data_IF_804979149266
#
_entry.id   IF_804979149266
#
_cell.length_a   1.000
_cell.length_b   1.000
_cell.length_c   1.000
_cell.angle_alpha   90.00
_cell.angle_beta   90.00
_cell.angle_gamma   90.00
#
_symmetry.space_group_name_H-M   'P 1'
#
loop_
_entity.id
_entity.type
_entity.pdbx_description
1 polymer ?
#
# COMPACT_ATOMS: atom_id res chain seq x y z
N UNK A 1 -21.27 -35.25 -0.01
CA UNK A 1 -22.70 -34.67 -0.71
C UNK A 1 -22.91 -33.61 0.12
N UNK A 2 -24.04 -32.95 -0.99
CA UNK A 2 -24.33 -31.84 -0.25
C UNK A 2 -25.97 -32.28 0.50
N UNK A 3 -26.19 -32.32 1.66
CA UNK A 3 -27.42 -31.80 2.38
C UNK A 3 -28.54 -30.86 2.13
N UNK A 4 -29.48 -31.35 2.35
CA UNK A 4 -31.08 -30.35 1.94
C UNK A 4 -31.96 -30.41 3.01
N UNK A 5 -32.68 -30.07 3.83
CA UNK A 5 -33.87 -30.32 4.70
C UNK A 5 -35.00 -30.46 3.35
N UNK A 6 -35.65 -32.18 4.17
CA UNK A 6 -37.11 -32.09 3.39
C UNK A 6 -38.22 -31.22 3.57
N UNK A 7 -38.69 -30.70 2.34
CA UNK A 7 -39.58 -29.32 2.32
C UNK A 7 -41.06 -29.80 3.19
N UNK A 8 -41.30 -30.75 3.00
CA UNK A 8 -42.07 -31.46 4.09
C UNK A 8 -42.15 -32.07 5.93
N UNK A 9 -41.10 -32.86 5.78
CA UNK A 9 -40.77 -32.90 7.04
C UNK A 9 -39.30 -32.11 8.07
N UNK A 10 -38.67 -31.24 7.32
CA UNK A 10 -37.29 -30.53 7.41
C UNK A 10 -36.54 -31.31 7.77
N UNK A 11 -36.47 -32.19 8.05
CA UNK A 11 -35.37 -33.28 8.32
C UNK A 11 -34.33 -33.37 7.02
N UNK A 12 -32.93 -33.40 7.43
CA UNK A 12 -31.56 -33.11 6.40
C UNK A 12 -32.26 -34.42 5.57
N UNK A 13 -31.85 -34.64 4.32
CA UNK A 13 -31.75 -35.50 3.46
C UNK A 13 -30.65 -35.11 1.91
N UNK A 14 -30.01 -36.02 1.78
CA UNK A 14 -29.08 -36.20 0.69
C UNK A 14 -29.73 -35.24 -0.85
N UNK A 15 -29.31 -34.58 -1.97
CA UNK A 15 -30.03 -34.56 -2.66
C UNK A 15 -30.19 -35.30 -4.00
N UNK A 16 -29.66 -36.85 -3.71
CA UNK A 16 -29.65 -37.81 -4.72
C UNK A 16 -30.71 -38.94 -4.12
N UNK A 17 -31.20 -38.48 -3.18
CA UNK A 17 -32.69 -39.20 -2.48
C UNK A 17 -33.58 -39.53 -3.53
N UNK A 18 -34.02 -40.63 -3.76
CA UNK A 18 -35.03 -40.89 -4.52
C UNK A 18 -36.75 -40.41 -3.75
N UNK A 19 -36.72 -40.72 -2.64
CA UNK A 19 -37.61 -40.69 -1.92
C UNK A 19 -37.51 -40.32 -0.20
N UNK A 20 -38.35 -39.33 0.77
CA UNK A 20 -37.47 -38.79 2.14
C UNK A 20 -37.30 -40.17 2.77
N UNK A 21 -35.89 -40.48 3.55
CA UNK A 21 -36.47 -42.08 4.32
C UNK A 21 -37.18 -41.48 5.39
N UNK A 22 -37.30 -40.06 6.00
CA UNK A 22 -37.97 -39.66 7.20
C UNK A 22 -39.69 -39.70 7.24
N UNK A 23 -40.32 -39.26 5.96
CA UNK A 23 -41.39 -39.04 6.03
C UNK A 23 -42.25 -39.91 4.64
N UNK A 24 -41.62 -40.26 3.74
CA UNK A 24 -41.82 -40.99 2.72
C UNK A 24 -42.35 -39.76 1.75
N UNK A 25 -41.76 -38.90 1.45
CA UNK A 25 -42.26 -37.79 0.38
C UNK A 25 -41.67 -38.28 -0.64
N UNK A 26 -42.20 -38.05 -1.98
CA UNK A 26 -41.49 -38.16 -3.37
C UNK A 26 -40.93 -36.72 -4.22
N UNK A 27 -41.34 -35.83 -3.32
CA UNK A 27 -41.46 -34.29 -3.51
C UNK A 27 -40.64 -33.65 -2.72
N UNK A 28 -39.60 -34.20 -2.18
CA UNK A 28 -38.79 -33.78 -1.06
C UNK A 28 -38.00 -32.29 -1.43
N UNK A 29 -37.83 -31.93 -2.62
CA UNK A 29 -37.06 -30.85 -3.01
C UNK A 29 -37.91 -29.87 -3.11
N UNK A 30 -39.37 -29.51 -2.98
CA UNK A 30 -40.25 -28.67 -3.75
C UNK A 30 -39.91 -27.21 -3.11
N UNK A 31 -40.06 -26.46 -4.32
CA UNK A 31 -39.66 -24.92 -3.17
C UNK A 31 -38.09 -24.87 -3.59
N UNK A 32 -37.53 -25.70 -4.11
CA UNK A 32 -35.83 -25.48 -3.69
C UNK A 32 -35.33 -24.89 -4.74
N UNK A 33 -34.46 -23.83 -5.23
CA UNK A 33 -33.89 -23.21 -6.29
C UNK A 33 -32.42 -22.85 -6.16
N UNK A 34 -31.74 -23.92 -7.04
CA UNK A 34 -30.04 -23.47 -7.29
C UNK A 34 -29.65 -23.38 -8.40
N UNK A 35 -28.81 -22.46 -8.62
CA UNK A 35 -28.04 -22.49 -9.89
C UNK A 35 -27.08 -23.62 -10.29
N UNK A 36 -27.33 -23.97 -11.42
CA UNK A 36 -26.30 -24.78 -12.11
C UNK A 36 -24.91 -25.24 -11.69
N UNK A 37 -24.39 -24.07 -11.65
CA UNK A 37 -22.58 -23.35 -11.30
C UNK A 37 -22.60 -23.88 -10.09
N UNK A 38 -23.40 -23.90 -9.34
CA UNK A 38 -23.22 -24.53 -7.54
C UNK A 38 -23.20 -25.86 -7.30
N UNK A 39 -24.03 -26.35 -8.10
CA UNK A 39 -24.02 -27.96 -7.78
C UNK A 39 -23.08 -28.41 -8.61
N UNK A 40 -22.73 -27.68 -9.31
CA UNK A 40 -21.45 -28.17 -10.30
C UNK A 40 -19.92 -28.24 -8.87
N UNK A 41 -19.83 -26.80 -8.67
CA UNK A 41 -18.81 -26.62 -7.38
C UNK A 41 -19.12 -27.36 -6.38
N UNK A 42 -20.26 -28.24 -6.44
CA UNK A 42 -20.50 -28.87 -4.79
C UNK A 42 -20.62 -30.62 -5.62
N UNK A 43 -19.95 -30.55 -6.43
CA UNK A 43 -19.76 -31.84 -6.97
C UNK A 43 -20.93 -32.70 -7.31
N UNK A 44 -21.84 -32.48 -7.89
CA UNK A 44 -23.17 -32.81 -7.81
C UNK A 44 -23.43 -33.03 -9.42
N UNK A 45 -23.67 -34.55 -9.67
CA UNK A 45 -23.37 -35.55 -10.62
C UNK A 45 -24.65 -34.88 -11.70
N UNK A 46 -24.79 -34.80 -12.81
CA UNK A 46 -25.97 -34.53 -13.73
C UNK A 46 -26.80 -35.40 -13.25
N UNK A 47 -26.66 -36.62 -13.11
CA UNK A 47 -27.59 -37.78 -12.57
C UNK A 47 -28.37 -37.37 -11.17
N UNK A 48 -27.83 -36.95 -10.37
CA UNK A 48 -28.33 -36.13 -9.07
C UNK A 48 -29.05 -34.83 -9.62
N UNK A 49 -28.84 -33.78 -10.04
CA UNK A 49 -29.15 -33.29 -10.93
C UNK A 49 -30.39 -33.44 -11.41
N UNK A 50 -30.74 -34.40 -11.95
CA UNK A 50 -32.12 -34.95 -12.72
C UNK A 50 -32.63 -35.36 -11.90
N UNK A 51 -32.54 -36.07 -10.66
CA UNK A 51 -33.01 -36.51 -9.19
C UNK A 51 -33.81 -35.39 -8.74
N UNK A 52 -32.80 -34.38 -8.70
CA UNK A 52 -33.49 -33.61 -7.67
C UNK A 52 -34.56 -32.72 -8.61
N UNK A 53 -34.62 -32.61 -10.02
CA UNK A 53 -35.21 -31.69 -10.58
C UNK A 53 -36.59 -32.60 -10.63
N UNK A 54 -36.37 -34.08 -10.79
CA UNK A 54 -37.72 -35.26 -10.84
C UNK A 54 -38.29 -34.90 -9.40
N UNK A 55 -38.23 -34.66 -8.48
CA UNK A 55 -38.23 -34.81 -7.20
C UNK A 55 -38.90 -33.22 -6.52
N UNK A 56 -38.95 -32.38 -7.12
CA UNK A 56 -39.79 -30.59 -7.29
C UNK A 56 -38.63 -29.99 -7.16
N UNK A 57 -37.01 -29.84 -7.29
CA UNK A 57 -36.31 -29.00 -7.44
C UNK A 57 -35.91 -28.33 -8.75
N UNK A 58 -35.77 -26.77 -8.78
CA UNK A 58 -35.42 -26.30 -10.08
C UNK A 58 -33.92 -25.90 -9.67
N UNK A 59 -33.50 -25.95 -11.08
CA UNK A 59 -31.90 -25.46 -11.29
C UNK A 59 -32.39 -24.07 -12.77
N UNK A 60 -31.66 -23.06 -12.14
CA UNK A 60 -31.23 -22.10 -12.48
C UNK A 60 -30.45 -22.19 -13.70
N UNK A 61 -29.89 -21.85 -14.88
CA UNK A 61 -28.96 -21.45 -15.91
C UNK A 61 -28.52 -20.07 -15.81
N UNK A 62 -27.42 -19.79 -15.17
CA UNK A 62 -26.83 -18.27 -15.32
C UNK A 62 -26.23 -18.14 -17.11
N UNK A 63 -26.95 -17.59 -18.30
CA UNK A 63 -26.45 -17.26 -19.59
C UNK A 63 -25.58 -16.25 -20.12
N UNK A 64 -24.81 -15.22 -19.30
CA UNK A 64 -24.15 -14.21 -19.66
C UNK A 64 -23.70 -14.37 -20.88
N UNK A 65 -23.99 -13.65 -21.80
CA UNK A 65 -23.82 -13.69 -23.19
C UNK A 65 -22.49 -12.69 -23.31
N UNK A 66 -20.96 -13.31 -22.81
CA UNK A 66 -19.63 -12.50 -22.77
C UNK A 66 -19.35 -12.08 -24.36
N UNK A 67 -19.83 -12.31 -25.40
CA UNK A 67 -19.63 -11.80 -26.42
C UNK A 67 -20.31 -10.72 -26.79
N UNK A 68 -21.52 -10.64 -26.24
CA UNK A 68 -22.43 -8.88 -26.44
C UNK A 68 -21.15 -8.29 -25.52
N UNK A 69 -21.35 -8.75 -24.65
CA UNK A 69 -21.21 -7.39 -23.04
C UNK A 69 -19.08 -6.70 -23.70
N UNK A 70 -18.21 -8.40 -24.21
CA UNK A 70 -17.05 -7.99 -24.63
C UNK A 70 -17.24 -6.92 -25.76
N UNK A 71 -18.26 -6.96 -26.69
CA UNK A 71 -17.83 -5.89 -27.97
C UNK A 71 -18.64 -4.77 -27.89
N UNK A 72 -19.67 -4.54 -26.36
CA UNK A 72 -19.99 -3.56 -26.00
C UNK A 72 -18.92 -2.64 -25.52
N UNK A 73 -18.24 -3.39 -24.59
CA UNK A 73 -17.13 -2.66 -23.79
C UNK A 73 -16.05 -2.28 -24.69
N UNK A 74 -15.74 -2.77 -25.94
CA UNK A 74 -14.65 -2.42 -27.15
C UNK A 74 -15.42 -1.19 -27.45
N UNK A 75 -16.54 -1.21 -28.43
CA UNK A 75 -16.96 -0.08 -28.62
C UNK A 75 -16.74 1.72 -27.96
N UNK A 76 -17.18 0.92 -26.18
CA UNK A 76 -17.66 2.06 -25.60
C UNK A 76 -15.91 2.54 -25.41
N UNK A 77 -14.53 2.04 -24.77
CA UNK A 77 -13.38 2.70 -25.34
C UNK A 77 -12.96 3.15 -26.39
N UNK A 78 -13.35 2.81 -27.83
CA UNK A 78 -13.40 3.51 -29.08
C UNK A 78 -13.75 4.88 -29.24
N UNK A 79 -14.94 4.96 -28.65
CA UNK A 79 -15.79 6.37 -28.24
C UNK A 79 -15.16 7.19 -27.33
N UNK A 80 -14.40 6.80 -26.08
CA UNK A 80 -14.19 7.58 -25.41
C UNK A 80 -12.63 7.89 -26.38
N UNK A 81 -12.13 7.39 -26.91
CA UNK A 81 -10.37 7.93 -27.38
C UNK A 81 -10.85 8.85 -27.86
N UNK A 82 -12.12 8.12 -29.12
CA UNK A 82 -12.26 9.68 -30.32
C UNK A 82 -12.75 10.50 -29.19
N UNK A 83 -13.26 10.78 -28.56
CA UNK A 83 -13.94 12.08 -27.67
C UNK A 83 -12.98 13.06 -27.39
N UNK A 84 -12.05 12.10 -26.60
CA UNK A 84 -10.88 12.47 -25.84
C UNK A 84 -9.77 12.94 -26.92
N UNK A 85 -9.66 12.96 -27.95
CA UNK A 85 -8.91 13.21 -29.19
C UNK A 85 -9.50 14.22 -30.02
N UNK A 86 -10.92 14.19 -29.94
CA UNK A 86 -11.48 15.59 -30.34
C UNK A 86 -11.28 16.84 -29.51
N UNK A 87 -11.68 16.54 -28.12
CA UNK A 87 -11.71 17.35 -27.00
C UNK A 87 -10.40 17.95 -27.00
N UNK A 88 -8.75 17.24 -27.23
CA UNK A 88 -7.21 17.57 -26.69
C UNK A 88 -7.17 18.38 -28.28
N UNK A 89 -7.90 17.92 -29.26
CA UNK A 89 -7.18 19.17 -30.63
C UNK A 89 -7.79 20.62 -30.48
N UNK A 90 -9.09 20.53 -29.80
CA UNK A 90 -9.36 21.92 -29.78
C UNK A 90 -8.63 23.01 -29.49
N UNK A 91 -8.31 24.17 -30.23
CA UNK A 91 -7.60 25.31 -30.25
C UNK A 91 -8.00 26.28 -28.96
N UNK A 92 -7.11 26.59 -28.58
CA UNK A 92 -7.02 27.22 -27.40
C UNK A 92 -6.18 28.89 -27.42
N UNK A 93 -6.41 29.72 -27.62
CA UNK A 93 -5.73 31.27 -27.38
C UNK A 93 -5.16 30.77 -25.81
N UNK A 94 -3.14 30.61 -25.55
CA UNK A 94 -2.84 30.84 -24.48
C UNK A 94 -2.31 32.13 -24.73
N UNK A 95 -1.24 32.84 -23.51
CA UNK A 95 -0.59 33.97 -23.26
C UNK A 95 0.34 33.37 -22.84
N UNK A 96 1.61 33.87 -23.49
CA UNK A 96 3.04 33.42 -23.62
C UNK A 96 3.31 33.83 -21.95
N UNK A 97 4.64 34.25 -21.40
CA UNK A 97 5.33 34.49 -20.36
C UNK A 97 5.87 36.02 -20.80
N UNK A 98 6.16 36.18 -22.07
CA UNK A 98 6.74 37.13 -22.18
C UNK A 98 4.97 38.29 -23.20
N UNK A 99 4.02 37.83 -22.61
CA UNK A 99 2.40 38.88 -23.09
C UNK A 99 1.98 38.04 -24.41
N UNK A 100 2.73 37.59 -25.33
CA UNK A 100 2.21 36.95 -26.83
C UNK A 100 1.22 36.41 -26.69
N UNK A 101 0.20 35.92 -27.48
CA UNK A 101 -1.01 35.11 -27.79
C UNK A 101 -0.12 34.20 -28.73
N UNK A 102 -1.02 33.29 -28.28
CA UNK A 102 -0.37 32.08 -29.22
C UNK A 102 -1.47 31.06 -29.57
N UNK A 103 -2.21 30.39 -30.43
CA UNK A 103 -2.88 29.39 -30.71
C UNK A 103 -2.14 28.05 -30.31
N UNK A 104 -2.95 27.68 -29.33
CA UNK A 104 -2.46 26.08 -29.15
C UNK A 104 -3.87 25.19 -28.83
N UNK A 105 -3.29 23.57 -29.06
CA UNK A 105 -4.11 22.18 -28.92
C UNK A 105 -4.16 22.65 -27.63
N UNK A 106 -5.55 21.88 -27.06
CA UNK A 106 -5.78 21.70 -25.23
C UNK A 106 -4.42 20.52 -24.86
N UNK A 107 -4.43 19.62 -26.06
CA UNK A 107 -3.29 18.63 -25.86
C UNK A 107 -1.66 19.47 -25.22
N UNK A 108 -1.38 20.67 -26.31
CA UNK A 108 -0.26 21.08 -26.04
C UNK A 108 -0.34 22.26 -24.63
N UNK A 109 -1.41 22.78 -24.13
CA UNK A 109 -1.55 23.55 -23.24
C UNK A 109 -1.56 22.89 -21.65
N UNK A 110 -1.90 21.48 -21.70
CA UNK A 110 -2.16 20.41 -20.69
C UNK A 110 -0.34 20.02 -20.54
N UNK A 111 0.14 19.97 -21.77
CA UNK A 111 1.73 19.59 -21.75
C UNK A 111 2.57 20.71 -20.96
N UNK A 112 2.02 21.95 -21.63
CA UNK A 112 2.38 23.15 -21.23
C UNK A 112 2.83 23.56 -19.22
N UNK A 113 1.47 23.34 -18.66
CA UNK A 113 0.94 23.24 -17.58
C UNK A 113 1.20 22.26 -16.80
N UNK A 114 1.22 20.94 -17.17
CA UNK A 114 2.21 19.88 -16.86
C UNK A 114 3.70 20.21 -16.81
N UNK A 115 4.55 20.89 -17.56
CA UNK A 115 5.89 21.17 -17.46
C UNK A 115 6.13 22.27 -16.67
N UNK A 116 4.97 23.65 -16.16
CA UNK A 116 5.19 24.27 -15.55
C UNK A 116 5.27 23.97 -14.16
N UNK A 117 4.16 23.04 -13.40
CA UNK A 117 3.90 22.48 -12.30
C UNK A 117 5.45 21.75 -12.04
N UNK A 118 5.85 20.75 -12.50
CA UNK A 118 7.33 19.91 -12.61
C UNK A 118 8.08 21.50 -12.41
N UNK A 119 8.74 22.28 -13.29
CA UNK A 119 9.72 23.49 -12.79
C UNK A 119 9.44 24.10 -11.73
N UNK A 120 8.15 24.71 -11.25
CA UNK A 120 7.64 24.93 -10.18
C UNK A 120 7.86 23.97 -9.04
N UNK A 121 7.60 22.81 -9.17
CA UNK A 121 7.82 21.69 -7.81
C UNK A 121 9.57 21.56 -7.72
N UNK A 122 9.96 21.47 -8.76
CA UNK A 122 11.76 21.14 -8.63
C UNK A 122 11.98 22.72 -8.09
N UNK A 123 11.80 23.94 -8.53
CA UNK A 123 12.46 24.89 -8.22
C UNK A 123 11.97 25.13 -6.20
N UNK A 124 10.85 24.38 -5.81
CA UNK A 124 10.17 24.33 -4.28
C UNK A 124 11.46 23.32 -3.86
N UNK A 125 11.79 22.15 -4.14
CA UNK A 125 12.63 21.42 -3.54
C UNK A 125 13.76 21.52 -3.68
N UNK A 126 14.37 22.47 -4.56
CA UNK A 126 15.43 23.42 -4.57
C UNK A 126 15.81 24.36 -3.61
N UNK A 127 14.73 24.78 -3.60
CA UNK A 127 14.84 26.32 -2.01
C UNK A 127 14.67 25.37 -0.53
N UNK A 128 13.82 24.44 -1.02
CA UNK A 128 13.91 23.21 0.36
C UNK A 128 15.20 23.31 1.04
N UNK A 129 16.21 22.75 0.05
CA UNK A 129 17.50 21.89 0.36
C UNK A 129 18.29 23.33 1.16
N UNK A 130 18.44 24.16 0.07
CA UNK A 130 18.58 25.75 1.04
C UNK A 130 18.47 25.71 2.29
N UNK A 131 17.35 25.73 2.94
CA UNK A 131 17.18 25.68 4.35
C UNK A 131 16.95 25.01 5.07
N UNK A 132 17.31 23.83 4.69
CA UNK A 132 17.67 22.45 5.78
C UNK A 132 19.13 22.32 6.32
N UNK A 133 19.05 22.40 7.71
CA UNK A 133 20.32 22.51 8.28
C UNK A 133 21.02 21.67 7.97
N UNK A 134 22.63 21.71 7.99
CA UNK A 134 23.51 20.75 7.73
C UNK A 134 23.22 19.45 8.42
N UNK A 135 23.56 18.22 8.18
CA UNK A 135 23.73 16.87 8.30
C UNK A 135 22.55 16.94 8.58
N UNK A 136 20.89 16.74 8.40
CA UNK A 136 19.57 16.72 8.05
C UNK A 136 19.98 15.63 7.05
N UNK A 137 20.56 14.60 7.14
CA UNK A 137 20.50 13.45 6.13
C UNK A 137 19.40 12.70 5.35
N UNK A 138 18.44 12.23 6.13
CA UNK A 138 17.31 11.97 5.94
C UNK A 138 16.47 12.62 4.75
N UNK A 139 16.41 14.52 5.71
CA UNK A 139 15.70 15.26 4.54
C UNK A 139 16.40 15.46 3.81
N UNK A 140 17.57 15.25 3.76
CA UNK A 140 18.14 16.12 2.10
C UNK A 140 17.90 14.52 1.08
N UNK A 141 17.89 13.70 1.42
CA UNK A 141 17.66 12.44 0.77
C UNK A 141 16.63 12.03 0.25
N UNK A 142 15.13 12.35 0.98
CA UNK A 142 14.17 12.18 0.66
C UNK A 142 13.79 13.10 -0.47
N UNK A 143 14.53 14.98 -0.40
CA UNK A 143 14.40 15.55 -1.21
C UNK A 143 15.45 15.23 -2.46
N UNK A 144 16.42 14.51 -2.51
CA UNK A 144 16.90 14.06 -3.63
C UNK A 144 16.11 13.13 -4.46
N UNK A 145 15.26 12.02 -3.65
CA UNK A 145 14.33 11.28 -3.59
C UNK A 145 13.25 11.57 -4.89
N UNK A 146 13.10 12.58 -4.64
CA UNK A 146 11.85 13.52 -4.96
C UNK A 146 12.43 14.17 -6.49
N UNK A 147 13.39 14.82 -6.04
CA UNK A 147 14.27 15.24 -7.77
C UNK A 147 14.61 14.07 -8.70
N UNK A 148 14.34 13.12 -8.23
CA UNK A 148 15.10 11.86 -9.06
C UNK A 148 13.53 11.20 -9.86
N UNK A 149 12.68 11.67 -9.56
CA UNK A 149 11.17 11.12 -9.32
C UNK A 149 11.43 11.96 -10.27
N UNK A 150 11.31 13.39 -10.42
CA UNK A 150 11.20 14.91 -11.48
C UNK A 150 11.57 14.40 -12.57
N UNK A 151 13.34 14.13 -12.57
CA UNK A 151 14.03 14.14 -13.19
C UNK A 151 15.16 12.99 -13.31
N UNK A 152 14.33 11.91 -13.80
CA UNK A 152 14.64 10.97 -14.54
C UNK A 152 16.44 10.65 -14.74
N UNK A 153 16.46 11.17 -15.59
CA UNK A 153 17.68 11.52 -16.02
C UNK A 153 19.04 12.10 -15.60
N UNK A 154 19.06 12.86 -14.62
CA UNK A 154 20.14 13.51 -14.27
C UNK A 154 20.40 12.87 -13.44
N UNK A 155 21.61 12.50 -13.50
CA UNK A 155 22.95 11.71 -13.09
C UNK A 155 23.65 12.31 -11.58
N UNK A 156 22.92 13.71 -11.37
CA UNK A 156 23.87 13.82 -10.16
C UNK A 156 22.57 14.07 -9.12
N UNK A 157 21.25 14.21 -9.47
CA UNK A 157 20.31 13.63 -8.64
C UNK A 157 20.28 12.26 -7.92
N UNK A 158 20.31 11.57 -9.01
CA UNK A 158 20.97 10.49 -8.66
C UNK A 158 21.96 9.89 -7.52
N UNK A 159 23.06 10.53 -7.82
CA UNK A 159 24.07 10.38 -6.91
C UNK A 159 23.97 10.96 -5.74
N UNK A 160 23.70 12.05 -5.73
CA UNK A 160 23.17 12.68 -4.30
C UNK A 160 22.40 11.79 -3.66
N UNK A 161 20.93 11.52 -4.04
CA UNK A 161 20.61 10.38 -3.64
C UNK A 161 21.01 9.50 -2.29
N UNK A 162 21.96 8.76 -3.77
CA UNK A 162 22.43 7.42 -3.26
C UNK A 162 23.28 7.96 -2.18
N UNK A 163 24.33 8.81 -2.18
CA UNK A 163 25.06 9.67 -1.18
C UNK A 163 24.29 10.16 0.24
N UNK A 164 23.27 10.77 0.24
CA UNK A 164 22.73 10.58 1.29
C UNK A 164 22.03 9.84 1.96
N UNK A 165 21.32 8.65 1.08
CA UNK A 165 20.64 7.18 1.62
C UNK A 165 21.64 6.46 2.39
N UNK A 166 23.31 6.55 1.99
CA UNK A 166 24.00 5.87 2.14
C UNK A 166 24.18 6.42 3.94
N UNK A 167 24.38 8.02 4.05
CA UNK A 167 24.49 8.76 5.56
C UNK A 167 23.50 8.15 5.95
N UNK A 168 21.96 8.29 5.88
CA UNK A 168 21.14 8.47 6.56
C UNK A 168 20.71 6.81 7.20
N UNK A 169 21.28 5.95 6.38
CA UNK A 169 20.97 4.40 6.79
C UNK A 169 22.31 3.74 7.17
N UNK A 170 23.04 4.53 7.65
CA UNK A 170 24.71 4.18 8.27
C UNK A 170 24.29 4.54 9.72
N UNK A 171 22.82 5.17 10.35
CA UNK A 171 22.82 5.55 11.30
C UNK A 171 22.21 4.41 11.92
N UNK A 172 21.42 3.16 11.51
CA UNK A 172 21.15 2.14 11.94
C UNK A 172 22.66 1.14 12.37
N UNK A 173 23.62 1.40 11.92
CA UNK A 173 24.69 0.51 12.73
C UNK A 173 24.82 1.18 13.82
N UNK A 174 24.50 2.04 14.38
CA UNK A 174 24.70 2.82 15.64
C UNK A 174 23.80 2.22 16.61
N UNK A 175 22.36 2.77 16.14
CA UNK A 175 21.30 1.92 16.54
C UNK A 175 21.30 0.70 17.21
N UNK A 176 21.56 0.19 16.22
CA UNK A 176 21.02 -1.36 16.52
C UNK A 176 22.84 -2.06 17.21
N UNK A 177 23.44 -1.27 17.55
CA UNK A 177 24.63 -1.85 18.54
C UNK A 177 24.52 -1.29 19.51
N UNK A 178 24.24 0.15 20.04
CA UNK A 178 23.85 0.64 21.26
C UNK A 178 22.33 -0.04 21.89
N UNK A 179 21.25 -0.54 20.88
CA UNK A 179 20.21 -1.60 21.51
C UNK A 179 20.60 -2.48 21.97
N UNK A 180 21.49 -3.39 21.44
CA UNK A 180 22.16 -4.59 21.83
C UNK A 180 22.90 -4.75 22.91
N UNK A 181 23.86 -3.51 22.53
CA UNK A 181 24.75 -3.31 24.10
C UNK A 181 24.22 -3.17 25.35
N UNK A 182 23.10 -2.33 25.47
CA UNK A 182 22.67 -1.60 26.94
C UNK A 182 21.38 -2.31 26.74
N UNK A 183 20.78 -2.89 26.14
CA UNK A 183 19.49 -4.00 26.32
C UNK A 183 18.95 -4.46 27.90
N UNK A 184 20.20 -4.85 28.57
CA UNK A 184 19.98 -5.28 29.73
C UNK A 184 20.21 -4.39 31.07
N UNK A 185 20.19 -3.26 30.00
CA UNK A 185 20.22 -1.81 31.94
C UNK A 185 18.93 -1.17 31.47
N UNK A 186 18.16 -1.89 30.64
CA UNK A 186 16.59 -1.27 30.75
C UNK A 186 15.87 -2.31 31.60
N UNK A 187 15.86 -1.91 33.08
CA UNK A 187 15.39 -2.24 34.51
C UNK A 187 14.07 -2.38 34.14
N UNK A 188 12.80 -3.02 34.43
CA UNK A 188 11.57 -3.08 34.23
C UNK A 188 11.01 -3.24 35.86
N UNK A 189 10.55 -2.23 36.08
CA UNK A 189 10.29 -2.52 37.77
C UNK A 189 8.75 -3.55 37.58
N UNK A 190 8.60 -5.16 38.15
CA UNK A 190 7.32 -5.28 38.10
C UNK A 190 6.22 -4.95 37.58
N UNK A 191 5.87 -3.44 38.07
CA UNK A 191 4.43 -3.08 37.88
C UNK A 191 4.35 -2.56 36.37
N UNK A 192 5.27 -2.32 35.87
CA UNK A 192 4.88 -1.67 34.46
C UNK A 192 4.99 -2.70 33.53
N UNK A 193 4.37 -2.38 32.07
CA UNK A 193 4.36 -2.83 31.16
C UNK A 193 5.65 -2.29 29.96
N UNK A 194 6.57 -2.96 29.15
CA UNK A 194 7.34 -2.61 27.98
C UNK A 194 6.19 -2.69 26.70
N UNK A 195 6.32 -1.11 27.05
CA UNK A 195 5.68 -0.65 25.06
C UNK A 195 7.05 -0.56 24.12
N UNK A 196 6.84 -1.55 23.18
CA UNK A 196 8.12 -1.60 22.04
C UNK A 196 7.66 -0.64 21.48
N UNK A 197 8.46 0.89 21.58
CA UNK A 197 7.91 1.59 20.88
C UNK A 197 9.47 2.73 20.40
N UNK A 198 9.57 2.92 19.28
CA UNK A 198 10.93 3.93 19.26
C UNK A 198 10.44 5.07 18.96
N UNK A 199 10.73 5.93 19.81
CA UNK A 199 10.81 7.52 19.88
C UNK A 199 12.03 7.90 19.19
N UNK A 200 11.98 8.72 18.07
CA UNK A 200 12.87 8.98 17.44
C UNK A 200 12.99 10.31 17.67
N UNK A 201 12.38 11.43 18.76
CA UNK A 201 12.65 12.13 19.52
C UNK A 201 14.36 12.99 19.65
N UNK A 202 14.95 11.36 19.85
CA UNK A 202 16.34 11.40 20.94
C UNK A 202 17.24 11.00 20.00
N UNK A 203 17.55 11.43 18.37
CA UNK A 203 18.51 11.14 17.87
C UNK A 203 18.82 11.94 16.49
N UNK A 204 20.05 12.08 16.19
CA UNK A 204 20.48 13.43 15.51
C UNK A 204 21.83 13.41 15.11
N UNK A 205 22.52 14.00 13.40
CA UNK A 205 23.41 14.30 13.28
C UNK A 205 24.01 14.99 14.27
N UNK A 206 24.92 14.99 14.48
CA UNK A 206 25.83 16.36 15.90
C UNK A 206 27.12 16.61 14.48
N UNK A 207 27.75 16.21 13.51
CA UNK A 207 28.71 16.89 12.92
C UNK A 207 28.85 15.72 11.45
N UNK A 208 29.78 16.00 10.54
CA UNK A 208 29.75 15.26 9.07
C UNK A 208 29.58 13.56 9.24
N UNK A 209 30.81 12.85 10.39
CA UNK A 209 30.67 11.86 10.79
C UNK A 209 30.35 11.28 12.44
N UNK A 210 29.24 12.33 12.90
CA UNK A 210 28.78 11.97 14.08
C UNK A 210 27.29 12.31 14.08
N UNK A 211 26.61 10.64 14.73
CA UNK A 211 25.85 11.05 15.02
C UNK A 211 25.51 10.55 16.47
N UNK A 212 24.85 11.04 17.31
CA UNK A 212 24.36 11.16 19.10
C UNK A 212 23.04 10.25 18.80
N UNK A 213 22.72 9.37 19.62
CA UNK A 213 21.82 8.43 19.71
C UNK A 213 21.46 7.92 21.16
N UNK A 214 19.97 8.66 22.20
CA UNK A 214 19.65 8.69 23.26
C UNK A 214 18.94 7.26 23.57
N UNK A 215 19.17 6.28 23.67
CA UNK A 215 18.48 5.04 24.04
C UNK A 215 17.48 4.97 25.05
N UNK A 216 16.31 4.84 24.65
CA UNK A 216 15.45 5.17 25.95
C UNK A 216 14.28 3.83 25.85
N UNK A 217 13.48 3.54 26.53
CA UNK A 217 12.44 2.46 26.75
C UNK A 217 11.30 2.82 27.30
N UNK A 218 10.07 2.63 26.81
CA UNK A 218 8.66 3.34 26.94
C UNK A 218 8.32 2.01 28.40
N UNK A 219 7.57 1.98 29.02
CA UNK A 219 6.96 2.01 30.30
C UNK A 219 5.50 2.42 30.07
N UNK A 220 4.80 1.69 30.40
CA UNK A 220 3.21 2.35 31.00
C UNK A 220 2.83 1.46 32.62
N UNK A 221 2.32 2.40 33.30
CA UNK A 221 2.06 2.25 34.07
C UNK A 221 0.51 2.77 34.29
N UNK A 222 -0.26 2.35 35.69
CA UNK A 222 -1.59 2.99 35.99
C UNK A 222 -1.73 4.68 35.36
N UNK A 223 -0.73 5.85 35.13
CA UNK A 223 -0.71 6.80 34.93
C UNK A 223 -0.51 7.34 33.85
N UNK A 224 -0.32 6.31 32.34
CA UNK A 224 -0.01 6.50 31.70
C UNK A 224 1.60 6.06 31.09
N UNK A 225 2.27 6.53 29.88
CA UNK A 225 2.94 5.63 29.34
C UNK A 225 4.21 7.12 29.83
N UNK A 226 5.50 6.52 30.20
CA UNK A 226 6.71 7.04 30.85
C UNK A 226 7.46 6.44 29.67
N UNK A 227 8.92 7.65 29.70
CA UNK A 227 9.73 7.45 28.78
C UNK A 227 10.66 7.31 29.44
N UNK A 228 12.03 6.06 29.82
CA UNK A 228 12.96 6.05 30.81
C UNK A 228 14.28 6.36 29.58
N UNK A 229 14.94 6.66 30.31
CA UNK A 229 16.54 7.07 29.94
C UNK A 229 17.39 6.05 29.70
N UNK A 230 18.55 5.51 29.22
CA UNK A 230 19.18 4.00 29.19
C UNK A 230 20.22 5.08 29.10
N UNK A 231 20.53 5.19 27.97
CA UNK A 231 21.94 5.79 27.35
C UNK A 231 22.09 6.62 26.74
N UNK A 232 23.38 7.24 26.62
CA UNK A 232 23.27 9.30 25.53
C UNK A 232 24.37 8.23 24.84
N UNK A 233 24.92 8.30 23.54
CA UNK A 233 25.89 7.75 23.02
C UNK A 233 26.14 8.72 21.61
N UNK A 234 27.30 8.75 21.16
CA UNK A 234 28.13 9.67 20.15
C UNK A 234 28.91 8.11 19.27
N UNK A 235 28.29 8.09 18.23
CA UNK A 235 28.95 7.11 17.18
C UNK A 235 29.34 8.03 16.24
N UNK A 236 31.06 7.32 15.71
CA UNK A 236 31.54 8.11 14.93
C UNK A 236 31.69 7.10 13.98
N UNK A 237 31.96 7.85 12.89
CA UNK A 237 31.99 7.21 11.39
C UNK A 237 33.11 7.50 10.65
N UNK A 238 33.39 6.46 9.94
CA UNK A 238 35.32 6.70 8.69
C UNK A 238 34.40 7.74 7.46
N UNK A 239 35.56 7.90 6.35
CA UNK A 239 34.90 8.20 5.54
C UNK A 239 33.76 8.13 4.41
N UNK A 240 33.88 6.30 4.64
CA UNK A 240 33.05 5.54 3.99
C UNK A 240 31.39 5.37 4.93
N UNK A 241 31.20 5.88 5.86
CA UNK A 241 30.02 6.72 6.66
C UNK A 241 30.10 4.57 7.02
N UNK A 242 30.86 4.27 7.56
CA UNK A 242 31.14 2.63 8.15
C UNK A 242 31.01 3.12 9.99
N UNK A 243 30.49 2.68 11.12
CA UNK A 243 30.71 2.72 12.07
C UNK A 243 31.91 2.61 12.59
N UNK A 244 32.47 3.15 13.02
CA UNK A 244 33.98 3.32 13.60
C UNK A 244 34.11 3.12 15.31
N UNK A 245 33.41 3.60 15.77
CA UNK A 245 33.42 3.91 17.46
C UNK A 245 32.13 3.76 17.69
N UNK A 246 31.74 3.81 18.78
CA UNK A 246 30.67 4.07 20.17
C UNK A 246 31.15 4.54 21.27
N UNK A 247 31.18 5.42 21.55
CA UNK A 247 31.12 6.17 22.60
C UNK A 247 30.34 6.95 23.47
N UNK A 248 29.60 6.53 24.97
CA UNK A 248 29.05 7.38 25.98
C UNK A 248 29.46 8.47 26.61
N UNK A 249 27.61 9.16 26.59
CA UNK A 249 28.27 10.65 26.62
C UNK A 249 26.98 10.42 27.79
N UNK A 250 28.12 11.34 29.02
CA UNK A 250 27.33 11.78 30.27
C UNK A 250 26.19 13.06 30.15
#
# INVERSE_FOLDING_TARGET
MKLVNCADCGKEISLSCDKCPNCGSTKQFKNMVFFRKDLIKDGVTPMGMMKFQKHGGKIKIFNINYKKFATILVIFLIVITIIGYIRGNQKVNYKQEDGKVIQVTRFELDEINKNKAIKKQEKYLLESLKKLKPFQYGAISEIYKKLTGIRKNNPEYKKYYQLYKKYDDSKWACIRFVEKRDKSKAIVEDSFEIVYGRDNRFEGWAGKNTFIYIYTYKVKNPFGVTIKHVSSNKCIYDSNFNLESVKKTN
#
